data_IF_898960961676
#
_entry.id   IF_898960961676
#
_cell.length_a   1.000
_cell.length_b   1.000
_cell.length_c   1.000
_cell.angle_alpha   90.00
_cell.angle_beta   90.00
_cell.angle_gamma   90.00
#
_symmetry.space_group_name_H-M   'P 1'
#
loop_
_entity.id
_entity.type
_entity.pdbx_description
1 polymer ?
#
# COMPACT_ATOMS: atom_id res chain seq x y z
N UNK A 1 18.84 26.41 -45.38
CA UNK A 1 18.79 26.42 -43.41
C UNK A 1 18.41 25.11 -43.07
N UNK A 2 19.23 24.57 -42.66
CA UNK A 2 19.16 23.01 -41.81
C UNK A 2 18.23 23.39 -40.13
N UNK A 3 17.18 23.03 -40.40
CA UNK A 3 16.60 23.01 -38.68
C UNK A 3 17.23 22.18 -37.82
N UNK A 4 17.98 22.14 -37.12
CA UNK A 4 18.33 21.16 -35.83
C UNK A 4 16.95 21.16 -35.49
N UNK A 5 16.75 19.29 -35.19
CA UNK A 5 15.96 18.69 -34.32
C UNK A 5 16.97 18.32 -33.22
N UNK A 6 16.15 19.23 -32.09
CA UNK A 6 16.81 18.81 -31.01
C UNK A 6 16.48 17.67 -30.38
N UNK A 7 17.61 16.41 -30.05
CA UNK A 7 17.17 15.61 -29.06
C UNK A 7 16.44 15.78 -27.92
N UNK A 8 15.64 15.56 -28.05
CA UNK A 8 14.80 15.90 -26.24
C UNK A 8 15.88 14.97 -24.82
N UNK A 9 16.33 15.61 -24.24
CA UNK A 9 17.37 14.60 -23.56
C UNK A 9 16.65 13.45 -22.74
N UNK A 10 16.55 12.48 -22.97
CA UNK A 10 16.22 11.34 -22.13
C UNK A 10 16.16 11.97 -20.40
N UNK A 11 14.62 12.48 -19.77
CA UNK A 11 14.54 12.78 -18.62
C UNK A 11 14.89 11.84 -17.46
N UNK A 12 16.24 11.84 -16.53
CA UNK A 12 16.49 10.85 -15.83
C UNK A 12 15.36 10.39 -14.74
N UNK A 13 14.97 9.44 -15.50
CA UNK A 13 13.68 8.96 -14.90
C UNK A 13 14.46 8.06 -13.15
N UNK A 14 13.34 8.13 -12.05
CA UNK A 14 13.81 7.71 -11.29
C UNK A 14 13.46 5.64 -11.53
N UNK A 15 14.50 5.36 -11.09
CA UNK A 15 14.72 3.98 -11.06
C UNK A 15 13.96 3.18 -9.25
N UNK A 16 12.68 1.88 -10.00
CA UNK A 16 12.21 1.94 -8.32
C UNK A 16 11.97 0.47 -8.70
N UNK A 17 12.26 -0.15 -7.57
CA UNK A 17 11.94 -1.68 -7.62
C UNK A 17 10.98 -1.96 -6.90
N UNK A 18 9.73 -2.89 -7.79
CA UNK A 18 8.98 -3.83 -7.18
C UNK A 18 9.47 -5.46 -6.68
N UNK A 19 8.72 -5.15 -5.42
CA UNK A 19 8.97 -7.08 -5.13
C UNK A 19 8.02 -7.91 -6.21
N UNK A 20 8.35 -9.12 -6.48
CA UNK A 20 7.77 -10.16 -7.06
C UNK A 20 8.43 -11.21 -7.08
N UNK A 21 7.94 -12.02 -5.42
CA UNK A 21 8.53 -13.33 -4.99
C UNK A 21 8.06 -14.55 -5.94
N UNK A 22 9.20 -15.67 -5.86
CA UNK A 22 8.67 -16.90 -6.52
C UNK A 22 7.33 -17.30 -6.62
N UNK A 23 6.48 -17.35 -5.54
CA UNK A 23 5.05 -17.44 -5.18
C UNK A 23 4.09 -16.82 -5.56
N UNK A 24 4.25 -15.55 -5.82
CA UNK A 24 3.66 -13.90 -6.03
C UNK A 24 2.76 -13.99 -7.59
N UNK A 25 1.74 -13.89 -7.12
CA UNK A 25 0.68 -13.54 -8.57
C UNK A 25 1.63 -12.37 -9.12
N UNK A 26 2.12 -12.63 -10.57
CA UNK A 26 2.98 -11.03 -11.22
C UNK A 26 1.78 -10.17 -11.66
N UNK A 27 0.66 -10.43 -11.57
CA UNK A 27 -0.35 -9.18 -11.69
C UNK A 27 -0.58 -8.21 -10.88
N UNK A 28 -0.15 -8.68 -9.62
CA UNK A 28 -0.26 -7.65 -8.41
C UNK A 28 1.10 -7.10 -8.25
N UNK A 29 2.09 -7.08 -8.74
CA UNK A 29 3.72 -6.83 -8.55
C UNK A 29 3.23 -5.52 -9.71
N UNK A 30 2.71 -6.52 -10.89
CA UNK A 30 2.24 -5.51 -12.30
C UNK A 30 1.75 -4.05 -11.95
N UNK A 31 0.43 -4.34 -11.31
CA UNK A 31 -0.66 -3.27 -11.24
C UNK A 31 0.21 -2.05 -10.08
N UNK A 32 1.03 -2.53 -9.32
CA UNK A 32 1.72 -1.39 -8.50
C UNK A 32 3.29 -0.91 -9.61
N UNK A 33 3.70 -1.78 -10.14
CA UNK A 33 4.95 -1.31 -11.58
C UNK A 33 3.77 -0.09 -12.39
N UNK A 34 2.64 -0.42 -12.86
CA UNK A 34 1.81 0.60 -13.14
C UNK A 34 1.61 1.87 -13.08
N UNK A 35 1.25 1.58 -11.68
CA UNK A 35 0.58 2.93 -10.76
C UNK A 35 2.46 3.75 -10.49
N UNK A 36 3.41 3.37 -10.84
CA UNK A 36 4.67 4.23 -10.58
C UNK A 36 4.70 4.44 -12.10
N UNK A 37 4.58 3.27 -12.91
CA UNK A 37 5.17 4.43 -14.11
C UNK A 37 4.43 4.92 -14.62
N UNK A 38 2.82 5.42 -14.37
CA UNK A 38 1.81 6.20 -14.82
C UNK A 38 1.97 7.48 -13.88
N UNK A 39 2.50 7.16 -12.53
CA UNK A 39 2.75 8.78 -11.91
C UNK A 39 3.49 9.28 -12.50
N UNK A 40 3.39 10.99 -11.91
CA UNK A 40 4.25 12.10 -12.48
C UNK A 40 5.68 12.02 -12.43
N UNK A 41 6.20 11.07 -11.84
CA UNK A 41 7.44 10.85 -12.05
C UNK A 41 7.95 9.74 -12.52
N UNK A 42 7.08 9.03 -13.75
CA UNK A 42 7.71 8.53 -14.45
C UNK A 42 8.97 7.33 -14.45
N UNK A 43 8.52 6.32 -13.66
CA UNK A 43 9.56 5.58 -12.85
C UNK A 43 10.14 4.61 -13.76
N UNK A 44 11.27 3.90 -13.68
CA UNK A 44 11.77 2.78 -14.25
C UNK A 44 11.66 1.73 -13.13
N UNK A 45 10.43 0.83 -13.61
CA UNK A 45 10.30 -0.03 -12.61
C UNK A 45 11.18 -1.48 -13.09
N UNK A 46 12.09 -2.19 -12.18
CA UNK A 46 12.03 -3.54 -12.39
C UNK A 46 12.05 -4.50 -11.70
N UNK A 47 11.36 -5.61 -11.83
CA UNK A 47 10.43 -6.30 -10.44
C UNK A 47 11.62 -7.60 -10.07
N UNK A 48 11.87 -7.45 -9.08
CA UNK A 48 12.70 -8.10 -8.21
C UNK A 48 12.04 -9.59 -7.18
N UNK A 49 13.31 -10.43 -6.95
CA UNK A 49 13.00 -10.96 -6.08
C UNK A 49 14.07 -10.82 -4.67
N UNK A 50 13.94 -11.79 -4.08
CA UNK A 50 15.07 -11.92 -2.80
C UNK A 50 16.51 -11.96 -3.62
N UNK A 51 16.67 -12.64 -4.24
CA UNK A 51 17.94 -13.18 -4.88
C UNK A 51 19.00 -11.91 -5.57
N UNK A 52 17.52 -10.61 -6.03
CA UNK A 52 18.01 -9.34 -6.70
C UNK A 52 18.19 -8.39 -5.23
N UNK A 53 17.75 -8.31 -4.62
CA UNK A 53 18.17 -7.23 -3.48
C UNK A 53 19.15 -7.45 -2.63
N UNK A 54 19.89 -6.23 -2.24
CA UNK A 54 20.78 -6.19 -1.90
C UNK A 54 21.28 -4.96 -1.52
N UNK A 55 22.01 -4.70 -0.90
CA UNK A 55 22.26 -3.08 -0.35
C UNK A 55 23.22 -2.33 -2.17
N UNK A 56 23.95 -3.45 -2.48
CA UNK A 56 24.47 -2.50 -3.68
C UNK A 56 23.32 -2.57 -4.76
N UNK A 57 22.45 -3.10 -5.06
CA UNK A 57 21.49 -2.90 -5.91
C UNK A 57 20.16 -2.41 -5.63
N UNK A 58 20.03 -1.84 -4.36
CA UNK A 58 19.49 -0.76 -4.01
C UNK A 58 19.76 0.56 -3.88
N UNK A 59 21.40 0.65 -3.90
CA UNK A 59 21.85 1.89 -4.47
C UNK A 59 21.19 2.86 -5.95
N UNK A 60 21.03 1.39 -6.78
CA UNK A 60 20.19 2.03 -8.19
C UNK A 60 18.75 2.66 -8.58
N UNK A 61 18.13 2.20 -7.33
CA UNK A 61 16.53 2.93 -6.96
C UNK A 61 16.44 3.62 -6.01
N UNK A 62 15.27 4.60 -6.42
CA UNK A 62 14.70 5.03 -4.96
C UNK A 62 13.71 4.79 -4.19
N UNK A 63 13.19 4.20 -4.95
CA UNK A 63 11.95 3.57 -3.90
C UNK A 63 11.85 1.53 -4.37
N UNK A 64 11.77 1.42 -3.16
CA UNK A 64 11.44 -0.18 -3.14
C UNK A 64 9.52 -0.40 -2.81
N UNK A 65 8.77 -0.78 -3.74
CA UNK A 65 7.52 -1.12 -3.69
C UNK A 65 7.17 -2.55 -3.25
N UNK A 66 6.39 -2.85 -2.56
CA UNK A 66 5.78 -4.09 -1.67
C UNK A 66 4.51 -4.01 -2.41
N UNK A 67 3.78 -5.40 -3.19
CA UNK A 67 2.46 -5.10 -3.54
C UNK A 67 1.65 -6.26 -2.64
N UNK A 68 0.58 -6.51 -2.75
CA UNK A 68 -0.29 -7.19 -2.23
C UNK A 68 -0.14 -8.69 -2.37
N UNK A 69 -0.09 -9.68 -1.36
CA UNK A 69 -0.25 -10.80 -1.99
C UNK A 69 -1.36 -11.92 -0.55
N UNK A 70 -0.78 -13.10 -0.54
CA UNK A 70 -2.11 -14.11 0.06
C UNK A 70 -1.50 -14.39 1.68
N UNK A 71 -0.48 -14.03 2.08
CA UNK A 71 0.75 -14.64 3.53
C UNK A 71 1.27 -13.85 3.55
N UNK A 72 1.09 -13.41 5.10
CA UNK A 72 2.35 -12.21 5.42
C UNK A 72 3.47 -13.04 5.89
N UNK A 73 2.81 -14.41 6.79
CA UNK A 73 4.27 -14.92 7.15
C UNK A 73 4.67 -15.59 6.30
N UNK A 74 4.60 -16.53 5.20
CA UNK A 74 4.84 -16.75 3.76
C UNK A 74 5.75 -15.90 3.32
N UNK A 75 5.25 -14.54 2.74
CA UNK A 75 6.03 -13.76 2.51
C UNK A 75 7.16 -13.08 3.81
N UNK A 76 7.07 -13.04 4.76
CA UNK A 76 8.08 -12.71 5.53
C UNK A 76 9.61 -13.78 5.54
N UNK A 77 8.91 -15.07 5.43
CA UNK A 77 10.37 -15.65 5.17
C UNK A 77 10.98 -15.59 3.54
N UNK A 78 9.86 -15.08 3.19
CA UNK A 78 10.72 -14.97 1.38
C UNK A 78 11.86 -13.91 1.53
N UNK A 79 11.37 -12.50 2.38
CA UNK A 79 12.14 -11.20 2.45
C UNK A 79 12.80 -11.05 3.48
N UNK A 80 12.97 -12.14 4.75
CA UNK A 80 13.51 -11.63 6.06
C UNK A 80 15.11 -12.22 5.55
N UNK A 81 15.69 -12.85 5.02
CA UNK A 81 17.08 -12.46 4.49
C UNK A 81 17.11 -11.46 4.08
N UNK A 82 16.96 -10.84 3.60
CA UNK A 82 17.06 -9.31 2.86
C UNK A 82 16.59 -8.10 3.72
N UNK A 83 16.05 -8.53 4.84
CA UNK A 83 15.40 -7.54 5.53
C UNK A 83 16.05 -6.17 6.22
N UNK A 84 17.01 -6.33 6.52
CA UNK A 84 18.40 -5.66 7.07
C UNK A 84 18.40 -4.80 5.98
N UNK A 85 18.65 -4.96 4.79
CA UNK A 85 19.51 -4.25 3.10
C UNK A 85 18.13 -3.47 2.87
N UNK A 86 16.83 -3.75 3.29
CA UNK A 86 15.78 -3.16 2.93
C UNK A 86 15.83 -1.83 4.31
N UNK A 87 15.49 -2.37 4.81
CA UNK A 87 15.71 -1.00 6.20
C UNK A 87 16.63 -0.25 6.34
N UNK A 88 18.01 -0.44 5.77
CA UNK A 88 19.37 0.31 5.81
C UNK A 88 19.10 1.19 4.26
N UNK A 89 18.18 0.74 3.46
CA UNK A 89 17.86 1.92 1.97
C UNK A 89 17.02 2.60 2.47
N UNK A 90 16.04 2.61 3.23
CA UNK A 90 14.89 3.25 3.98
C UNK A 90 15.57 4.18 4.81
N UNK A 91 16.47 3.13 6.20
CA UNK A 91 16.91 4.74 6.42
C UNK A 91 17.99 5.58 6.09
N UNK A 92 18.64 5.05 4.96
CA UNK A 92 19.50 6.18 4.42
C UNK A 92 19.06 7.16 3.09
N UNK A 93 17.63 7.02 3.23
CA UNK A 93 16.68 8.05 2.16
C UNK A 93 16.55 7.66 1.34
N UNK A 94 15.99 6.07 1.37
CA UNK A 94 15.73 5.33 0.36
C UNK A 94 13.75 5.75 0.46
N UNK A 95 13.07 4.73 -0.02
CA UNK A 95 11.50 5.20 -0.15
C UNK A 95 11.23 3.70 0.07
N UNK A 96 10.24 3.61 0.88
CA UNK A 96 9.25 2.22 0.92
C UNK A 96 7.63 2.74 0.73
N UNK A 97 7.35 1.72 -0.29
CA UNK A 97 5.53 2.10 -0.61
C UNK A 97 4.94 0.67 -0.45
N UNK A 98 4.47 0.30 0.75
CA UNK A 98 3.49 -1.25 0.73
C UNK A 98 1.98 -1.31 0.56
N UNK A 99 1.34 -1.43 -0.22
CA UNK A 99 0.15 -1.90 -1.01
C UNK A 99 -0.27 -3.19 -0.12
N UNK A 100 -1.95 -3.18 0.60
CA UNK A 100 -2.07 -4.44 1.29
C UNK A 100 -1.11 -5.01 2.22
N UNK A 101 -0.73 -6.50 1.57
CA UNK A 101 0.37 -6.88 2.33
C UNK A 101 1.58 -6.39 2.15
N UNK A 102 1.98 -5.60 1.82
CA UNK A 102 3.29 -4.71 2.01
C UNK A 102 3.14 -3.61 2.79
N UNK A 103 1.60 -3.08 3.33
CA UNK A 103 1.72 -2.24 4.14
C UNK A 103 1.49 -3.15 5.99
N UNK A 104 1.22 -4.71 6.11
CA UNK A 104 1.87 -5.38 6.76
C UNK A 104 3.15 -5.62 6.95
N UNK A 105 3.53 -5.82 5.82
CA UNK A 105 5.25 -6.15 6.18
C UNK A 105 6.13 -4.56 7.07
N UNK A 106 5.17 -3.52 6.24
CA UNK A 106 6.00 -2.49 7.04
C UNK A 106 5.80 -2.28 8.48
N UNK A 107 4.82 -3.41 9.20
CA UNK A 107 5.22 -3.28 10.85
C UNK A 107 6.12 -4.10 11.00
N UNK A 108 6.58 -4.57 12.60
CA UNK A 108 7.58 -5.26 13.31
C UNK A 108 7.27 -6.54 13.85
N UNK A 109 6.19 -7.04 13.83
CA UNK A 109 6.09 -8.71 13.97
C UNK A 109 4.73 -9.93 12.86
N UNK A 110 4.85 -9.94 12.00
CA UNK A 110 6.65 -10.00 11.40
C UNK A 110 6.51 -8.42 10.69
N UNK A 111 7.76 -8.91 10.18
CA UNK A 111 8.02 -7.71 9.27
C UNK A 111 9.22 -6.79 9.17
N UNK A 112 9.50 -5.31 8.35
CA UNK A 112 10.46 -4.72 8.57
C UNK A 112 10.74 -3.70 9.13
N UNK A 113 9.68 -3.94 10.12
CA UNK A 113 9.67 -2.77 11.51
C UNK A 113 9.89 -1.53 11.03
N UNK A 114 9.50 -1.05 10.05
CA UNK A 114 9.47 0.30 9.40
C UNK A 114 8.34 1.56 9.35
N UNK A 115 7.30 1.23 10.60
CA UNK A 115 6.10 1.65 10.99
C UNK A 115 6.93 2.10 12.52
N UNK A 116 6.14 3.65 13.11
CA UNK A 116 6.62 4.08 14.12
C UNK A 116 6.81 3.05 15.20
N UNK A 117 7.54 2.87 16.43
CA UNK A 117 7.65 2.06 17.19
C UNK A 117 6.11 2.30 18.28
N UNK A 118 5.35 0.60 18.30
CA UNK A 118 4.26 0.64 19.01
C UNK A 118 2.97 0.77 18.30
N UNK A 119 3.05 0.96 16.85
CA UNK A 119 2.29 0.32 15.47
C UNK A 119 1.65 -0.50 15.85
N UNK A 120 0.81 -0.98 15.74
CA UNK A 120 0.40 -2.45 15.46
C UNK A 120 -0.39 -2.21 13.89
N UNK A 121 -0.21 -4.00 13.29
CA UNK A 121 -1.45 -3.84 11.90
C UNK A 121 -2.05 -5.22 12.34
N UNK A 122 -3.44 -4.92 11.62
CA UNK A 122 -4.76 -5.61 11.51
C UNK A 122 -5.00 -5.73 10.74
N UNK A 123 -6.19 -6.74 10.37
CA UNK A 123 -7.18 -7.13 8.88
C UNK A 123 -8.26 -6.08 9.64
N UNK A 124 -8.89 -5.32 8.55
CA UNK A 124 -9.45 -4.08 8.65
C UNK A 124 -11.25 -4.99 9.57
N UNK A 125 -10.96 -6.34 8.27
CA UNK A 125 -12.02 -7.09 8.61
C UNK A 125 -12.46 -7.44 9.96
N UNK A 126 -11.54 -7.47 10.44
CA UNK A 126 -11.33 -8.03 12.21
C UNK A 126 -12.06 -6.63 13.10
N UNK A 127 -11.50 -5.48 12.73
CA UNK A 127 -12.11 -4.61 13.27
C UNK A 127 -12.94 -4.25 13.92
N UNK A 128 -13.99 -3.94 14.69
CA UNK A 128 -14.84 -3.57 14.98
C UNK A 128 -15.35 -2.35 14.47
N UNK A 129 -16.93 -2.91 13.82
CA UNK A 129 -17.69 -1.41 12.89
C UNK A 129 -17.02 -1.75 11.68
N UNK A 130 -16.08 -2.92 11.02
CA UNK A 130 -15.63 -2.01 9.73
C UNK A 130 -16.62 -2.29 8.72
N UNK A 131 -16.54 -2.04 7.45
CA UNK A 131 -17.89 -1.93 6.18
C UNK A 131 -17.68 -3.78 6.00
N UNK A 132 -16.18 -4.18 5.83
CA UNK A 132 -15.93 -5.42 5.22
C UNK A 132 -16.13 -6.25 6.23
N UNK A 133 -16.22 -7.24 6.13
CA UNK A 133 -16.30 -8.43 7.37
C UNK A 133 -15.34 -9.95 6.87
N UNK A 134 -14.84 -9.65 5.82
CA UNK A 134 -14.27 -10.97 5.12
C UNK A 134 -13.02 -10.27 4.19
N UNK A 135 -12.52 -11.44 3.55
CA UNK A 135 -11.55 -10.92 2.68
C UNK A 135 -11.84 -10.86 0.94
N UNK A 136 -12.92 -11.72 0.66
CA UNK A 136 -13.49 -10.93 -0.71
C UNK A 136 -13.27 -9.74 -1.60
N UNK A 137 -12.84 -9.94 -2.50
CA UNK A 137 -13.14 -9.03 -3.34
C UNK A 137 -14.12 -8.13 -3.25
N UNK A 138 -13.89 -6.69 -2.97
CA UNK A 138 -14.99 -5.89 -2.88
C UNK A 138 -14.65 -4.54 -3.21
N UNK A 139 -15.11 -3.09 -2.73
CA UNK A 139 -15.14 -1.85 -2.67
C UNK A 139 -15.44 -1.73 -1.61
N UNK A 140 -14.42 -0.43 -0.69
CA UNK A 140 -14.39 -0.02 0.36
C UNK A 140 -14.46 1.14 0.65
N UNK A 141 -15.39 1.89 1.27
CA UNK A 141 -15.15 3.71 1.23
C UNK A 141 -13.64 4.44 1.96
N UNK A 142 -12.99 4.78 1.59
CA UNK A 142 -11.87 5.36 2.53
C UNK A 142 -12.27 7.46 2.40
N UNK A 143 -11.86 8.07 3.22
CA UNK A 143 -12.04 9.59 3.03
C UNK A 143 -10.35 9.93 3.20
N UNK A 144 -9.98 10.12 2.29
CA UNK A 144 -8.53 10.16 1.60
C UNK A 144 -8.07 12.05 1.60
N UNK A 145 -6.74 12.18 2.22
CA UNK A 145 -6.75 13.51 2.67
C UNK A 145 -5.13 13.71 1.77
N UNK A 146 -5.77 14.54 0.63
CA UNK A 146 -4.32 14.53 -0.33
C UNK A 146 -3.57 15.65 -0.23
N UNK A 147 -1.89 14.95 -0.41
CA UNK A 147 -0.78 15.77 -0.19
C UNK A 147 -0.68 16.14 -1.06
N UNK A 148 -0.57 16.31 -2.42
CA UNK A 148 -0.22 16.86 -3.80
C UNK A 148 -1.38 16.90 -4.52
N UNK A 149 -0.88 17.34 -5.93
CA UNK A 149 -1.55 17.87 -7.11
C UNK A 149 -2.45 18.78 -6.84
N UNK A 150 -3.71 18.15 -7.75
CA UNK A 150 -4.76 20.03 -7.82
C UNK A 150 -5.80 19.55 -6.46
N UNK A 151 -5.80 18.73 -5.57
CA UNK A 151 -6.51 18.19 -4.73
C UNK A 151 -5.35 18.43 -3.45
N UNK A 152 -4.16 18.97 -3.47
CA UNK A 152 -3.80 19.07 -2.01
C UNK A 152 -4.32 19.84 -1.02
N UNK A 153 -4.25 19.37 -0.11
CA UNK A 153 -4.68 19.69 1.30
C UNK A 153 -6.27 19.80 1.20
N UNK A 154 -7.16 19.11 0.75
CA UNK A 154 -8.39 18.68 0.11
C UNK A 154 -8.60 16.91 0.77
N UNK A 155 -10.04 16.87 1.82
CA UNK A 155 -10.10 15.63 1.65
C UNK A 155 -11.21 15.48 1.09
N UNK A 156 -10.85 14.11 0.12
CA UNK A 156 -11.98 13.84 -0.46
C UNK A 156 -12.64 12.40 0.45
N UNK A 157 -13.91 12.56 0.90
CA UNK A 157 -14.80 12.22 1.55
C UNK A 157 -15.43 10.55 0.80
N UNK A 158 -15.64 9.48 1.31
CA UNK A 158 -16.52 8.36 1.00
C UNK A 158 -16.07 8.05 -0.77
N UNK A 159 -14.80 7.92 -0.80
CA UNK A 159 -13.91 7.85 -2.02
C UNK A 159 -14.38 5.68 -2.20
N UNK A 160 -14.56 5.33 -3.32
CA UNK A 160 -14.68 3.91 -3.32
C UNK A 160 -13.28 3.42 -3.96
N UNK A 161 -12.54 2.39 -3.13
CA UNK A 161 -11.35 1.69 -3.20
C UNK A 161 -11.01 0.59 -3.24
N UNK A 162 -10.57 -0.13 -4.65
CA UNK A 162 -10.59 -2.03 -4.13
C UNK A 162 -9.93 -2.41 -2.85
N UNK A 163 -10.55 -3.37 -2.74
CA UNK A 163 -10.41 -4.26 -1.52
C UNK A 163 -10.33 -5.34 -1.61
N UNK A 164 -9.50 -5.97 -1.05
CA UNK A 164 -9.14 -7.63 -0.80
C UNK A 164 -8.37 -7.80 0.29
N UNK A 165 -8.97 -7.79 1.50
CA UNK A 165 -8.59 -8.17 2.42
C UNK A 165 -7.66 -6.46 2.46
N UNK A 166 -7.11 -5.53 3.83
CA UNK A 166 -6.61 -4.80 3.89
C UNK A 166 -6.42 -4.29 5.53
N UNK A 167 -5.25 -3.80 5.77
CA UNK A 167 -4.40 -3.08 6.89
C UNK A 167 -5.24 -2.20 8.11
N UNK A 168 -5.30 -2.67 8.82
CA UNK A 168 -5.60 -0.98 9.51
C UNK A 168 -4.36 -0.81 10.46
N UNK A 169 -3.89 0.19 10.56
CA UNK A 169 -2.55 0.87 11.71
C UNK A 169 -3.09 1.69 12.76
N UNK A 170 -3.27 0.97 14.04
CA UNK A 170 -3.32 1.00 15.17
C UNK A 170 -2.53 1.90 15.92
N UNK A 171 -2.48 2.89 16.50
CA UNK A 171 -1.72 3.53 17.59
C UNK A 171 -0.81 4.20 16.82
N UNK A 172 -1.21 4.81 15.76
CA UNK A 172 -0.66 5.68 14.88
C UNK A 172 -0.40 7.02 15.36
N UNK A 173 0.69 7.35 16.09
CA UNK A 173 0.58 8.76 16.53
C UNK A 173 1.42 9.65 15.65
N UNK A 174 0.04 10.91 14.67
CA UNK A 174 0.57 11.88 14.48
C UNK A 174 1.62 12.82 14.93
N UNK A 175 2.08 13.30 14.26
CA UNK A 175 3.57 14.25 14.43
C UNK A 175 4.44 15.22 12.99
N UNK A 176 5.48 15.78 13.31
CA UNK A 176 5.83 16.53 12.21
C UNK A 176 6.55 15.73 11.32
N UNK A 177 6.82 14.19 11.71
CA UNK A 177 7.32 12.75 10.58
C UNK A 177 6.44 12.07 10.32
N UNK A 178 5.37 11.85 11.18
CA UNK A 178 4.28 11.02 11.36
C UNK A 178 2.50 11.34 10.62
N UNK A 179 2.19 10.90 9.24
CA UNK A 179 0.95 11.30 8.84
C UNK A 179 -0.36 10.50 8.53
N UNK A 180 -1.39 10.58 9.02
CA UNK A 180 -2.38 9.88 8.19
C UNK A 180 -3.03 10.48 7.34
N UNK A 181 -2.53 9.73 5.67
CA UNK A 181 -3.28 9.56 5.02
C UNK A 181 -4.82 9.34 4.29
N UNK A 182 -5.25 8.40 4.61
CA UNK A 182 -6.46 7.81 4.70
C UNK A 182 -7.14 7.10 6.22
N UNK A 183 -8.18 7.10 6.07
CA UNK A 183 -9.34 6.38 7.00
C UNK A 183 -10.29 5.74 5.97
N UNK A 184 -10.93 4.50 6.59
CA UNK A 184 -11.84 4.19 6.20
C UNK A 184 -12.96 4.69 7.03
N UNK A 185 -14.26 5.03 5.94
CA UNK A 185 -15.35 5.88 5.99
C UNK A 185 -15.85 5.71 7.36
N UNK A 186 -16.14 4.53 7.33
CA UNK A 186 -16.94 3.74 8.42
C UNK A 186 -16.56 3.60 9.66
N UNK A 187 -15.59 3.30 9.70
CA UNK A 187 -15.05 3.63 10.85
C UNK A 187 -13.82 4.32 11.73
N UNK A 188 -13.58 5.27 10.89
CA UNK A 188 -12.13 6.34 11.10
C UNK A 188 -10.92 5.72 11.23
N UNK A 189 -10.78 4.21 11.33
CA UNK A 189 -9.45 3.92 11.43
C UNK A 189 -8.70 3.89 10.11
N UNK A 190 -7.34 3.82 10.49
CA UNK A 190 -6.40 4.32 10.04
C UNK A 190 -5.65 3.61 8.67
N UNK A 191 -6.24 4.09 7.46
CA UNK A 191 -6.31 2.63 5.93
C UNK A 191 -5.16 3.43 5.71
N UNK A 192 -4.45 4.27 5.42
CA UNK A 192 -3.02 5.15 4.72
C UNK A 192 -1.87 6.00 5.75
N UNK A 193 -1.09 5.38 6.12
CA UNK A 193 -0.02 6.41 6.59
C UNK A 193 1.01 7.18 5.59
N UNK A 194 1.72 7.63 6.37
CA UNK A 194 3.03 8.42 5.90
C UNK A 194 4.14 8.73 6.84
N UNK A 195 4.94 8.08 6.84
CA UNK A 195 6.11 8.38 8.08
C UNK A 195 7.89 8.13 7.84
N UNK A 196 8.56 9.17 8.51
CA UNK A 196 9.84 8.95 8.38
C UNK A 196 10.49 8.13 8.95
N UNK A 197 11.29 7.21 8.63
CA UNK A 197 12.07 6.30 9.03
C UNK A 197 13.81 6.80 8.69
N UNK A 198 14.39 6.91 9.64
CA UNK A 198 16.06 7.70 8.98
C UNK A 198 16.01 8.74 8.31
N UNK A 199 16.46 8.89 7.58
CA UNK A 199 16.38 10.18 6.33
C UNK A 199 15.25 9.54 4.99
N UNK A 200 14.85 8.48 5.24
CA UNK A 200 13.59 8.15 4.10
C UNK A 200 12.30 8.37 5.11
N UNK A 201 11.61 7.68 3.84
CA UNK A 201 9.99 7.75 4.41
C UNK A 201 9.23 6.36 3.65
N UNK A 202 8.48 5.99 4.29
CA UNK A 202 7.34 4.96 4.41
C UNK A 202 5.95 5.50 4.02
N UNK A 203 5.08 5.02 3.13
CA UNK A 203 4.24 5.21 2.26
C UNK A 203 3.12 3.79 2.63
N UNK A 204 2.41 4.11 3.17
CA UNK A 204 1.85 2.20 3.19
C UNK A 204 0.25 2.55 3.19
N UNK A 205 -0.78 1.43 2.63
CA UNK A 205 -2.17 1.96 2.69
C UNK A 205 -2.44 0.60 2.67
N UNK A 206 -3.52 0.29 3.30
CA UNK A 206 -4.71 -1.14 3.45
C UNK A 206 -5.36 -1.35 1.95
N UNK A 207 -6.06 -0.46 1.54
CA UNK A 207 -6.72 -1.05 0.12
C UNK A 207 -5.87 -0.58 -1.13
N UNK A 208 -6.61 -1.04 -2.30
CA UNK A 208 -5.23 -1.09 -3.47
C UNK A 208 -5.90 0.36 -4.03
N UNK A 209 -4.85 1.11 -4.36
CA UNK A 209 -5.29 2.59 -5.42
C UNK A 209 -4.61 2.12 -6.50
N UNK A 210 -3.42 0.70 -6.56
CA UNK A 210 -2.92 0.51 -7.43
C UNK A 210 -4.11 -0.70 -8.26
N UNK A 211 -4.94 -0.93 -7.98
CA UNK A 211 -6.33 -2.26 -8.61
C UNK A 211 -6.18 -1.25 -10.01
N UNK A 212 -6.32 -2.47 -11.46
CA UNK A 212 -6.66 -2.04 -12.64
C UNK A 212 -7.20 -3.53 -13.05
N UNK A 213 -7.46 -2.75 -14.70
CA UNK A 213 -7.76 -3.98 -15.27
C UNK A 213 -7.26 -5.59 -15.13
N UNK A 214 -5.77 -5.68 -15.16
CA UNK A 214 -5.48 -6.83 -14.63
C UNK A 214 -5.65 -7.46 -13.54
N UNK A 215 -5.91 -7.01 -12.26
CA UNK A 215 -6.22 -7.76 -11.21
C UNK A 215 -7.80 -7.66 -11.68
N UNK A 216 -7.71 -9.63 -11.63
CA UNK A 216 -8.87 -10.26 -12.09
C UNK A 216 -10.44 -9.62 -11.48
N UNK A 217 -9.65 -9.43 -10.23
CA UNK A 217 -11.15 -8.31 -9.65
C UNK A 217 -11.01 -6.99 -9.88
N UNK A 218 -10.64 -6.19 -10.45
CA UNK A 218 -10.97 -4.40 -10.35
C UNK A 218 -12.36 -4.17 -10.45
N UNK A 219 -13.09 -3.51 -10.51
CA UNK A 219 -13.60 -2.62 -10.87
C UNK A 219 -13.89 -2.21 -12.39
N UNK A 220 -14.01 -2.73 -13.01
CA UNK A 220 -14.20 -2.29 -13.98
C UNK A 220 -15.33 -2.76 -15.04
N UNK A 221 -16.37 -2.43 -15.47
CA UNK A 221 -17.16 -2.90 -16.87
C UNK A 221 -16.31 -3.23 -18.15
N UNK A 222 -15.39 -4.18 -18.22
CA UNK A 222 -14.99 -4.71 -19.29
C UNK A 222 -15.42 -6.39 -19.45
N UNK A 223 -16.32 -6.42 -20.70
CA UNK A 223 -16.55 -7.46 -21.23
C UNK A 223 -15.22 -8.38 -21.64
N UNK A 224 -14.93 -9.19 -20.96
CA UNK A 224 -13.71 -9.96 -20.91
C UNK A 224 -13.84 -11.15 -22.08
N UNK A 225 -14.09 -10.61 -23.33
CA UNK A 225 -14.44 -11.95 -24.14
C UNK A 225 -13.05 -12.74 -24.60
N UNK A 226 -13.21 -13.74 -23.16
CA UNK A 226 -12.03 -14.99 -23.30
C UNK A 226 -13.17 -16.39 -23.26
N UNK A 227 -12.43 -16.56 -24.79
CA UNK A 227 -12.94 -18.16 -25.57
C UNK A 227 -12.67 -19.18 -24.69
N UNK A 228 -11.74 -19.54 -23.75
CA UNK A 228 -10.87 -20.16 -23.74
C UNK A 228 -10.88 -20.66 -22.23
N UNK A 229 -11.54 -20.11 -20.78
CA UNK A 229 -11.55 -20.43 -19.83
C UNK A 229 -12.49 -20.87 -18.81
N UNK A 230 -12.94 -22.03 -18.74
CA UNK A 230 -14.06 -21.90 -18.19
C UNK A 230 -14.36 -21.63 -16.48
N UNK A 231 -13.33 -21.34 -16.27
CA UNK A 231 -13.58 -20.70 -14.59
C UNK A 231 -13.12 -19.19 -14.74
N UNK A 232 -14.97 -18.29 -15.11
CA UNK A 232 -14.15 -16.83 -14.28
C UNK A 232 -15.15 -16.57 -13.41
N UNK A 233 -14.68 -16.58 -12.41
CA UNK A 233 -15.22 -16.02 -10.99
C UNK A 233 -14.96 -14.62 -11.39
N UNK A 234 -15.60 -14.17 -12.23
CA UNK A 234 -16.17 -12.49 -12.75
C UNK A 234 -16.70 -11.83 -11.29
N UNK A 235 -15.84 -11.50 -10.57
CA UNK A 235 -16.36 -10.32 -9.51
C UNK A 235 -16.74 -8.98 -9.71
N UNK A 236 -18.17 -9.22 -10.79
CA UNK A 236 -18.52 -7.30 -10.78
C UNK A 236 -18.42 -6.57 -9.84
N UNK A 237 -17.55 -5.86 -9.53
CA UNK A 237 -17.51 -5.12 -8.53
C UNK A 237 -17.86 -2.95 -9.23
N UNK A 238 -19.37 -2.83 -8.87
CA UNK A 238 -19.24 -1.43 -9.89
C UNK A 238 -18.82 -0.72 -8.61
N UNK A 239 -17.63 0.45 -8.97
CA UNK A 239 -16.96 1.29 -8.01
C UNK A 239 -18.08 2.75 -8.84
N UNK A 240 -18.61 3.68 -7.96
CA UNK A 240 -19.45 4.72 -8.58
C UNK A 240 -18.05 5.36 -8.87
N UNK A 241 -16.91 5.46 -8.38
CA UNK A 241 -16.16 6.57 -8.70
C UNK A 241 -14.67 6.07 -9.77
N UNK A 242 -15.23 4.87 -10.12
CA UNK A 242 -13.93 4.08 -11.19
C UNK A 242 -12.74 3.73 -10.35
N UNK A 243 -11.32 3.48 -11.37
CA UNK A 243 -10.07 3.30 -11.16
C UNK A 243 -9.65 4.80 -9.82
N UNK A 244 -9.06 4.35 -8.92
CA UNK A 244 -8.62 5.16 -8.26
C UNK A 244 -6.93 5.62 -8.29
N UNK A 245 -6.57 5.80 -9.24
CA UNK A 245 -4.92 5.91 -9.70
C UNK A 245 -4.95 7.49 -9.15
N UNK A 246 -5.83 8.45 -9.03
CA UNK A 246 -5.09 9.28 -8.08
C UNK A 246 -4.86 9.43 -6.80
N UNK A 247 -5.50 8.35 -6.36
CA UNK A 247 -5.15 8.22 -4.53
C UNK A 247 -3.73 7.68 -4.46
N UNK A 248 -3.35 6.32 -5.50
CA UNK A 248 -2.45 5.80 -5.88
C UNK A 248 -0.76 6.67 -6.48
N UNK A 249 -1.31 7.80 -7.14
CA UNK A 249 -0.07 8.98 -7.46
C UNK A 249 0.22 10.12 -5.94
N UNK A 250 -0.95 10.03 -5.64
CA UNK A 250 -0.83 11.17 -4.60
C UNK A 250 -0.02 10.56 -3.28
N UNK A 251 -0.42 9.18 -3.02
CA UNK A 251 0.89 8.42 -1.60
C UNK A 251 2.06 8.37 -2.37
N UNK A 252 2.31 7.80 -3.67
CA UNK A 252 3.78 8.16 -4.22
C UNK A 252 4.27 9.40 -4.25
N UNK A 253 3.78 10.62 -4.35
CA UNK A 253 4.09 11.51 -4.44
C UNK A 253 4.75 12.40 -3.02
N UNK A 254 3.47 12.16 -2.09
CA UNK A 254 3.84 12.14 -0.46
C UNK A 254 5.02 11.48 -0.09
N UNK A 255 5.05 10.33 -0.22
CA UNK A 255 6.01 9.47 -0.12
C UNK A 255 7.66 10.05 -0.42
N UNK A 256 7.56 10.03 -1.63
CA UNK A 256 8.74 11.07 -2.88
C UNK A 256 9.09 11.96 -2.54
N UNK A 257 8.31 13.64 -2.05
CA UNK A 257 8.80 14.39 -1.53
C UNK A 257 8.88 14.14 0.04
N UNK A 258 8.75 13.58 0.47
CA UNK A 258 9.45 13.31 1.94
C UNK A 258 8.33 14.33 2.77
N UNK A 259 7.14 13.95 2.90
CA UNK A 259 6.24 14.41 3.33
C UNK A 259 6.24 16.16 3.28
N UNK A 260 7.20 16.76 2.37
CA UNK A 260 6.99 18.38 2.45
C UNK A 260 5.53 18.57 2.08
N UNK A 261 4.61 18.33 1.06
CA UNK A 261 3.34 18.52 0.60
C UNK A 261 2.44 17.75 1.89
N UNK A 262 3.09 17.22 2.79
CA UNK A 262 1.61 17.31 3.98
C UNK A 262 1.81 18.01 4.40
N UNK A 263 2.28 19.40 4.60
CA UNK A 263 1.90 20.65 5.55
C UNK A 263 1.05 20.72 4.95
N UNK A 264 -0.02 20.71 3.67
CA UNK A 264 -1.09 21.23 3.03
C UNK A 264 -1.63 20.06 3.53
N UNK A 265 -1.64 19.24 4.15
CA UNK A 265 -3.31 18.68 4.82
C UNK A 265 -3.73 19.63 6.04
N UNK A 266 -5.38 18.87 5.75
CA UNK A 266 -5.88 19.53 6.99
C UNK A 266 -5.48 19.36 8.43
N UNK A 267 -5.53 20.16 9.28
CA UNK A 267 -4.98 19.47 10.84
C UNK A 267 -5.78 18.23 10.92
N UNK A 268 -5.04 17.25 11.60
CA UNK A 268 -5.97 16.60 12.24
C UNK A 268 -6.75 16.44 13.84
N UNK A 269 -7.68 17.25 14.01
CA UNK A 269 -8.49 17.53 15.06
C UNK A 269 -8.19 16.37 15.93
N UNK A 270 -8.14 16.66 17.15
CA UNK A 270 -7.84 15.02 18.17
C UNK A 270 -9.19 14.21 18.33
N UNK A 271 -9.62 13.24 17.23
CA UNK A 271 -9.71 12.31 17.25
C UNK A 271 -9.93 11.15 18.45
N UNK A 272 -10.14 11.52 20.12
CA UNK A 272 -9.84 10.57 21.12
C UNK A 272 -11.05 9.68 20.82
N UNK A 273 -10.26 8.58 20.37
CA UNK A 273 -10.94 7.03 20.82
C UNK A 273 -10.54 6.84 22.14
N UNK A 274 -10.98 7.50 23.17
CA UNK A 274 -11.10 6.99 24.52
C UNK A 274 -11.99 6.11 25.09
N UNK A 275 -11.28 4.90 24.93
CA UNK A 275 -12.17 3.67 25.63
C UNK A 275 -10.57 2.96 26.49
N UNK A 276 -10.22 3.66 27.45
CA UNK A 276 -9.66 3.53 28.58
C UNK A 276 -10.37 2.88 29.87
N UNK A 277 -10.55 1.81 29.57
CA UNK A 277 -11.31 0.98 30.95
C UNK A 277 -10.68 -0.43 31.16
N UNK A 278 -9.76 -0.37 31.69
CA UNK A 278 -9.06 -1.58 32.33
C UNK A 278 -9.88 -2.56 33.19
N UNK A 279 -9.85 -3.86 32.19
CA UNK A 279 -10.57 -5.12 33.29
C UNK A 279 -9.88 -6.33 33.01
N UNK A 280 -9.46 -6.68 34.56
CA UNK A 280 -8.80 -7.71 34.54
C UNK A 280 -8.37 -8.87 33.90
N UNK A 281 -7.59 -9.59 33.51
CA UNK A 281 -7.38 -10.66 32.44
C UNK A 281 -8.43 -11.84 33.36
N UNK A 282 -8.78 -13.11 32.44
CA UNK A 282 -8.98 -14.36 33.18
C UNK A 282 -8.88 -14.36 31.39
N UNK A 283 -7.83 -15.83 31.25
CA UNK A 283 -7.43 -16.37 30.44
C UNK A 283 -7.92 -17.26 29.32
N UNK A 284 -7.91 -17.01 28.38
CA UNK A 284 -8.07 -17.81 27.45
C UNK A 284 -7.04 -18.18 26.76
N UNK A 285 -6.51 -19.62 26.05
CA UNK A 285 -5.43 -20.05 25.28
C UNK A 285 -5.87 -19.91 23.64
N UNK A 286 -4.77 -19.25 23.29
CA UNK A 286 -4.66 -18.56 21.86
C UNK A 286 -4.64 -20.03 20.72
N UNK A 287 -5.42 -20.01 20.32
CA UNK A 287 -6.10 -21.09 18.79
C UNK A 287 -5.66 -20.73 17.77
N UNK A 288 -4.53 -21.37 17.27
CA UNK A 288 -4.19 -21.01 15.71
C UNK A 288 -5.32 -21.42 14.68
N UNK A 289 -5.33 -20.04 14.05
CA UNK A 289 -6.44 -20.02 12.85
C UNK A 289 -5.60 -21.11 11.40
N UNK A 290 -5.41 -22.09 11.35
CA UNK A 290 -4.85 -22.63 10.33
C UNK A 290 -5.37 -24.03 9.96
N UNK A 291 -6.22 -23.75 9.43
CA UNK A 291 -7.03 -25.22 9.00
C UNK A 291 -8.34 -25.35 8.59
N UNK A 292 -8.68 -24.75 7.26
CA UNK A 292 -10.09 -24.51 6.67
C UNK A 292 -9.99 -23.80 5.53
N UNK A 293 -10.51 -23.65 4.18
CA UNK A 293 -10.69 -25.39 3.53
C UNK A 293 -9.97 -25.28 1.88
N UNK A 294 -9.97 -26.58 1.90
CA UNK A 294 -10.20 -26.99 0.17
C UNK A 294 -11.38 -27.54 0.72
N UNK A 295 -11.99 -27.20 0.03
CA UNK A 295 -13.24 -28.20 -0.98
C UNK A 295 -13.93 -26.84 -1.64
N UNK A 296 -13.86 -26.46 -3.37
CA UNK A 296 -14.34 -27.04 -4.19
C UNK A 296 -13.86 -26.54 -4.81
#
# INVERSE_FOLDING_TARGET
MAQFIGSGAAANRPGAFVYRGPNDDPDLSKAVGELLESSSRKFTVQYVGPDNITADSLKSVKVFAFPGGPDVDDSWEELKPVAQDIRDFVANGGRYLGFCLGAYLAGDSPGLALLPNGTQISPESDERGAQVKDDRDTMIQVNWSFSSGANAGKTAENRWVYFQEGSVVKNFVENSTNHVLARYSSTGHVAATLNKYGEGWVGTTGPHPEANQLCQFAPVPAIRNNADDDTVDVVNLSATDGLQFDIGHDLIEATMSGGKDVKKLPSSGPTNGTDSKLVESSGSRSRNPLGRLFRR
#
